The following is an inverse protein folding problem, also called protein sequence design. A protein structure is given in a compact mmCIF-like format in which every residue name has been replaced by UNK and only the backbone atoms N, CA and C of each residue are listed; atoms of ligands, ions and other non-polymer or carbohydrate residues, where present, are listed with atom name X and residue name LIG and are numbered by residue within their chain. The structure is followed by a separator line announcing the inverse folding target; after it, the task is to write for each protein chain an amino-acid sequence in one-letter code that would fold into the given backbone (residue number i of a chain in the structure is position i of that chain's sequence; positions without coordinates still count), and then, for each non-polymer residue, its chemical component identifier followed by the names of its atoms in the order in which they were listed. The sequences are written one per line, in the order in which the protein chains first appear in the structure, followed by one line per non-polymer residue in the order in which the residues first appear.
data_IF_672216260785
#
_entry.id   IF_672216260785
#
_cell.length_a   1.000
_cell.length_b   1.000
_cell.length_c   1.000
_cell.angle_alpha   90.00
_cell.angle_beta   90.00
_cell.angle_gamma   90.00
#
_symmetry.space_group_name_H-M   'P 1'
#
loop_
_entity.id
_entity.type
_entity.pdbx_description
1 polymer ?
#
# COMPACT_ATOMS: atom_id res chain seq x y z
N UNK A 1 -18.45 24.34 -15.32
CA UNK A 1 -17.95 22.91 -15.57
C UNK A 1 -18.26 21.58 -14.49
N UNK A 2 -18.65 20.48 -15.36
CA UNK A 2 -19.59 19.63 -14.52
C UNK A 2 -18.32 19.48 -13.29
N UNK A 3 -18.96 18.97 -12.11
CA UNK A 3 -18.25 18.73 -10.61
C UNK A 3 -17.85 17.14 -11.08
N UNK A 4 -16.69 16.75 -11.67
CA UNK A 4 -16.25 15.77 -11.41
C UNK A 4 -15.89 14.75 -10.22
N UNK A 5 -16.97 14.04 -10.26
CA UNK A 5 -17.54 12.76 -8.88
C UNK A 5 -16.32 12.10 -9.44
N UNK A 6 -15.40 11.76 -8.06
CA UNK A 6 -14.56 11.02 -8.41
C UNK A 6 -15.06 9.46 -7.65
N UNK A 7 -14.99 8.25 -7.96
CA UNK A 7 -15.17 7.46 -7.49
C UNK A 7 -14.17 6.75 -6.35
N UNK A 8 -14.64 6.32 -4.87
CA UNK A 8 -13.69 5.71 -4.27
C UNK A 8 -12.48 4.86 -4.83
N UNK A 9 -12.09 4.17 -5.93
CA UNK A 9 -11.24 3.70 -6.43
C UNK A 9 -10.63 4.67 -6.71
N UNK A 10 -10.76 5.30 -7.89
CA UNK A 10 -9.82 6.56 -8.82
C UNK A 10 -9.17 7.18 -7.49
N UNK A 11 -9.85 7.79 -6.60
CA UNK A 11 -9.14 8.52 -5.13
C UNK A 11 -8.02 7.45 -4.23
N UNK A 12 -8.62 6.52 -4.46
CA UNK A 12 -7.45 5.17 -3.97
C UNK A 12 -6.48 5.13 -4.85
N UNK A 13 -6.89 4.59 -6.03
CA UNK A 13 -5.37 4.70 -7.29
C UNK A 13 -4.50 6.36 -7.54
N UNK A 14 -5.27 7.38 -7.37
CA UNK A 14 -4.10 8.51 -7.11
C UNK A 14 -3.44 8.73 -6.32
N UNK A 15 -3.28 8.55 -4.99
CA UNK A 15 -2.62 7.98 -3.76
C UNK A 15 -1.90 6.90 -4.23
N UNK A 16 -2.09 5.74 -4.02
CA UNK A 16 -1.30 4.94 -4.14
C UNK A 16 -1.31 3.69 -4.91
N UNK A 17 -1.53 4.38 -6.37
CA UNK A 17 -1.39 3.61 -7.49
C UNK A 17 -1.96 1.92 -7.95
N UNK A 18 -2.04 2.00 -9.13
CA UNK A 18 -2.47 0.78 -9.48
C UNK A 18 -1.57 -0.98 -9.52
N UNK A 19 -2.44 -1.75 -8.82
CA UNK A 19 -1.15 -3.13 -8.38
C UNK A 19 -0.27 -2.84 -7.36
N UNK A 20 -0.44 -3.09 -6.32
CA UNK A 20 0.09 -3.89 -5.70
C UNK A 20 0.08 -5.38 -5.25
N UNK A 21 -0.22 -6.45 -6.16
CA UNK A 21 -0.10 -7.49 -6.56
C UNK A 21 1.32 -8.31 -6.15
N UNK A 22 1.90 -8.24 -5.30
CA UNK A 22 2.98 -8.90 -5.21
C UNK A 22 2.92 -10.47 -4.52
N UNK A 23 3.83 -11.63 -5.04
CA UNK A 23 3.83 -13.01 -4.62
C UNK A 23 3.95 -12.97 -2.93
N UNK A 24 2.89 -12.93 -2.15
CA UNK A 24 2.75 -12.97 -1.04
C UNK A 24 3.89 -13.16 0.08
N UNK A 25 4.31 -14.90 -0.10
CA UNK A 25 5.47 -15.14 0.57
C UNK A 25 7.17 -14.43 0.22
N UNK A 26 7.06 -14.02 -0.63
CA UNK A 26 8.57 -13.39 -0.63
C UNK A 26 8.22 -11.67 -0.16
N UNK A 27 7.22 -11.16 -0.43
CA UNK A 27 7.37 -9.76 0.55
C UNK A 27 7.04 -9.67 1.66
N UNK A 28 6.64 -10.63 2.18
CA UNK A 28 6.67 -10.77 3.94
C UNK A 28 8.43 -10.71 4.07
N UNK A 29 9.03 -11.44 3.67
CA UNK A 29 10.53 -11.43 4.01
C UNK A 29 10.97 -10.16 3.63
N UNK A 30 10.92 -9.19 2.64
CA UNK A 30 11.40 -8.16 2.52
C UNK A 30 10.98 -7.15 3.72
N UNK A 31 9.63 -7.03 3.51
CA UNK A 31 8.56 -6.19 3.92
C UNK A 31 9.22 -6.25 6.25
N UNK A 32 9.27 -7.51 6.46
CA UNK A 32 10.14 -8.13 7.65
C UNK A 32 11.49 -7.73 7.76
N UNK A 33 12.19 -7.66 6.80
CA UNK A 33 13.51 -6.84 6.54
C UNK A 33 13.31 -5.18 6.94
N UNK A 34 12.72 -4.74 5.83
CA UNK A 34 12.51 -3.44 5.73
C UNK A 34 12.30 -2.59 7.57
N UNK A 35 10.86 -3.32 7.88
CA UNK A 35 10.89 -2.98 9.39
C UNK A 35 11.67 -3.39 10.31
N UNK A 36 12.91 -4.54 10.26
CA UNK A 36 13.39 -4.65 11.21
C UNK A 36 14.90 -3.31 11.08
N UNK A 37 14.47 -3.03 9.74
CA UNK A 37 15.66 -1.66 9.61
C UNK A 37 15.13 -0.11 10.10
N UNK A 38 14.08 0.05 9.68
CA UNK A 38 13.24 2.06 9.54
C UNK A 38 11.82 1.61 10.52
N UNK A 39 11.69 0.41 11.24
CA UNK A 39 10.94 0.55 12.40
C UNK A 39 9.50 0.08 11.74
N UNK A 40 8.67 -0.54 12.19
CA UNK A 40 7.45 -0.99 12.42
C UNK A 40 6.32 -0.19 11.77
N UNK A 41 6.51 1.05 12.33
CA UNK A 41 5.64 2.41 12.31
C UNK A 41 5.85 2.88 10.76
N UNK A 42 6.49 2.48 10.16
CA UNK A 42 6.69 2.77 9.27
C UNK A 42 5.99 2.16 7.42
N UNK A 43 5.62 0.88 8.13
CA UNK A 43 4.97 0.12 7.21
C UNK A 43 3.79 -0.45 7.85
N UNK A 44 2.54 -0.65 7.07
CA UNK A 44 1.21 -1.33 7.94
C UNK A 44 0.91 -2.33 7.04
N UNK A 45 0.43 -3.26 7.20
CA UNK A 45 -0.27 -4.11 6.63
C UNK A 45 -1.91 -3.83 6.39
N UNK A 46 -2.32 -3.65 5.39
CA UNK A 46 -3.85 -3.71 4.55
C UNK A 46 -4.48 -5.26 4.68
N UNK A 47 -4.78 -5.40 5.57
CA UNK A 47 -5.40 -7.12 5.66
C UNK A 47 -6.12 -7.53 4.09
N UNK A 48 -6.36 -8.23 3.01
CA UNK A 48 -6.85 -8.81 2.18
C UNK A 48 -6.14 -7.38 0.79
N UNK A 49 -5.06 -6.72 0.82
CA UNK A 49 -4.76 -5.98 0.16
C UNK A 49 -3.48 -5.82 0.03
N UNK A 50 -2.34 -5.38 1.31
CA UNK A 50 -0.84 -5.83 0.63
C UNK A 50 -0.35 -4.61 1.88
N UNK A 51 0.94 -4.00 1.88
CA UNK A 51 1.47 -3.34 2.54
C UNK A 51 1.51 -1.74 2.09
N UNK A 52 1.54 -1.13 2.95
CA UNK A 52 1.28 0.52 2.87
C UNK A 52 2.10 1.38 3.49
N UNK A 53 3.59 1.71 3.06
CA UNK A 53 4.30 2.71 3.57
C UNK A 53 3.64 3.78 4.27
N UNK A 54 4.22 4.26 5.42
CA UNK A 54 3.47 5.57 6.06
C UNK A 54 4.75 6.26 6.69
N UNK A 55 5.32 7.34 5.97
CA UNK A 55 6.53 7.89 6.21
C UNK A 55 6.14 8.49 7.56
#
# INVERSE_FOLDING_TARGET
MPEKVFTWEEFFHSVWGDKIIVDDRTIDVHIRKLREKIGEEYIKTIKGVGYKFVG
#
